data_IF_997845337828
#
_entry.id   IF_997845337828
#
_cell.length_a   1.000
_cell.length_b   1.000
_cell.length_c   1.000
_cell.angle_alpha   90.00
_cell.angle_beta   90.00
_cell.angle_gamma   90.00
#
_symmetry.space_group_name_H-M   'P 1'
#
loop_
_entity.id
_entity.type
_entity.pdbx_description
1 polymer ?
#
# COMPACT_ATOMS: atom_id res chain seq x y z
N UNK A 1 6.69 8.17 -6.24
CA UNK A 1 7.86 7.37 -5.08
C UNK A 1 6.62 6.89 -4.01
N UNK A 2 6.34 5.20 -4.06
CA UNK A 2 5.92 4.90 -2.32
C UNK A 2 6.96 3.75 -2.20
N UNK A 3 7.34 3.98 -1.06
CA UNK A 3 8.30 3.08 -0.32
C UNK A 3 7.53 1.87 0.73
N UNK A 4 7.50 0.69 0.08
CA UNK A 4 6.63 -0.02 0.51
C UNK A 4 7.65 -0.93 1.22
N UNK A 5 8.67 -1.45 1.49
CA UNK A 5 9.36 -1.69 2.95
C UNK A 5 9.42 -1.14 3.61
N UNK A 6 8.85 0.33 3.66
CA UNK A 6 8.76 1.26 5.04
C UNK A 6 7.26 1.12 5.80
N UNK A 7 6.52 -0.10 5.65
CA UNK A 7 5.24 -0.21 6.08
C UNK A 7 5.32 -0.52 7.48
N UNK A 8 4.64 0.62 8.35
CA UNK A 8 4.30 0.56 9.56
C UNK A 8 2.78 0.36 10.14
N UNK A 9 2.23 -0.29 10.96
CA UNK A 9 1.09 -0.14 11.74
C UNK A 9 0.81 1.27 12.68
N UNK A 10 -0.18 1.74 12.56
CA UNK A 10 -0.16 2.86 13.13
C UNK A 10 -1.69 3.18 13.66
N UNK A 11 -1.59 3.80 14.86
CA UNK A 11 -3.13 3.93 15.98
C UNK A 11 -3.77 5.32 15.27
N UNK A 12 -5.13 5.05 15.00
CA UNK A 12 -5.89 5.71 13.92
C UNK A 12 -5.94 7.69 14.48
N UNK A 13 -5.54 7.63 15.70
CA UNK A 13 -5.00 9.01 16.36
C UNK A 13 -3.87 9.92 15.55
N UNK A 14 -2.75 9.26 14.91
CA UNK A 14 -1.90 9.20 14.12
C UNK A 14 -2.04 10.40 13.08
N UNK A 15 -3.32 9.81 12.19
CA UNK A 15 -3.77 10.89 11.27
C UNK A 15 -4.25 12.09 11.78
N UNK A 16 -3.76 13.28 11.11
CA UNK A 16 -3.98 14.32 11.41
C UNK A 16 -5.04 14.74 10.30
N UNK A 17 -5.17 14.73 9.31
CA UNK A 17 -6.10 15.42 8.21
C UNK A 17 -6.18 14.73 6.52
N UNK A 18 -7.16 14.28 6.09
CA UNK A 18 -7.23 13.91 4.74
C UNK A 18 -6.11 14.66 3.58
N UNK A 19 -5.25 14.15 2.64
CA UNK A 19 -4.54 14.98 2.04
C UNK A 19 -4.79 14.81 0.16
N UNK A 20 -5.65 13.24 0.16
CA UNK A 20 -6.21 12.88 -0.98
C UNK A 20 -5.85 10.96 -1.14
N UNK A 21 -6.33 10.74 -2.48
CA UNK A 21 -6.94 9.67 -3.12
C UNK A 21 -5.98 9.00 -4.39
N UNK A 22 -5.11 8.01 -4.21
CA UNK A 22 -4.20 7.29 -5.16
C UNK A 22 -5.10 7.22 -6.05
N UNK A 23 -4.85 7.10 -7.63
CA UNK A 23 -5.65 6.58 -8.65
C UNK A 23 -5.84 5.03 -8.52
N UNK A 24 -6.78 4.46 -9.01
CA UNK A 24 -6.90 3.20 -8.81
C UNK A 24 -5.68 2.11 -9.81
N UNK A 25 -5.29 3.19 -10.34
CA UNK A 25 -4.18 2.31 -11.24
C UNK A 25 -2.75 2.57 -10.80
N UNK A 26 -2.45 3.36 -9.90
CA UNK A 26 -1.55 3.83 -9.01
C UNK A 26 -1.81 2.61 -7.68
N UNK A 27 -2.82 2.40 -7.35
CA UNK A 27 -2.84 1.61 -6.08
C UNK A 27 -2.93 -0.05 -6.70
N UNK A 28 -3.23 -0.37 -8.10
CA UNK A 28 -3.03 -1.82 -8.63
C UNK A 28 -1.18 -2.07 -8.48
N UNK A 29 -0.34 -0.82 -8.95
CA UNK A 29 0.84 -0.84 -8.49
C UNK A 29 1.56 -1.34 -6.89
N UNK A 30 0.58 -0.49 -6.56
CA UNK A 30 1.34 -0.64 -4.91
C UNK A 30 0.86 -1.61 -4.35
N UNK A 31 -0.63 -3.05 -5.24
CA UNK A 31 -1.08 -4.24 -4.41
C UNK A 31 0.24 -5.10 -5.02
N UNK A 32 0.24 -5.09 -5.91
CA UNK A 32 1.91 -5.59 -6.77
C UNK A 32 2.83 -5.73 -6.71
N UNK A 33 3.24 -4.51 -5.73
CA UNK A 33 4.61 -4.15 -5.39
C UNK A 33 4.67 -4.77 -3.97
N UNK A 34 3.42 -4.62 -3.20
CA UNK A 34 3.20 -5.08 -1.78
C UNK A 34 3.48 -6.70 -1.80
N UNK A 35 2.63 -7.44 -2.48
CA UNK A 35 2.69 -8.61 -3.11
C UNK A 35 3.84 -9.15 -3.03
N UNK A 36 4.84 -8.75 -4.09
CA UNK A 36 6.41 -9.11 -3.79
C UNK A 36 6.96 -8.77 -2.44
N UNK A 37 7.13 -8.13 -2.31
CA UNK A 37 7.73 -7.29 -0.62
C UNK A 37 7.38 -8.05 0.49
N UNK A 38 6.16 -8.69 0.29
CA UNK A 38 5.93 -10.01 1.14
C UNK A 38 5.52 -11.65 1.09
N UNK A 39 5.76 -11.09 -0.54
CA UNK A 39 6.06 -13.13 -0.90
C UNK A 39 4.73 -13.73 -0.76
N UNK A 40 3.83 -12.44 -0.91
CA UNK A 40 2.28 -12.94 -0.99
C UNK A 40 2.42 -13.65 -2.53
N UNK A 41 1.58 -14.66 -2.76
CA UNK A 41 1.52 -15.18 -3.66
C UNK A 41 0.02 -14.75 -3.81
N UNK A 42 0.19 -13.63 -5.10
CA UNK A 42 -1.11 -13.80 -6.23
C UNK A 42 -1.62 -14.67 -6.77
N UNK A 43 -2.66 -15.78 -5.72
CA UNK A 43 -3.24 -16.83 -6.16
C UNK A 43 -4.33 -15.79 -7.72
N UNK A 44 -3.70 -15.43 -8.61
CA UNK A 44 -4.62 -15.29 -9.95
C UNK A 44 -5.79 -16.50 -9.83
N UNK A 45 -7.17 -16.49 -9.84
CA UNK A 45 -7.90 -17.27 -10.03
C UNK A 45 -8.44 -16.96 -11.63
#
# INVERSE_FOLDING_TARGET
>A
MVLLEQIRTIDKKRIRHYIGKLSEKDMEQVDRCLGISLDLKIISN
#
